data_IF_458127384645
#
_entry.id   IF_458127384645
#
_cell.length_a   1.000
_cell.length_b   1.000
_cell.length_c   1.000
_cell.angle_alpha   90.00
_cell.angle_beta   90.00
_cell.angle_gamma   90.00
#
_symmetry.space_group_name_H-M   'P 1'
#
loop_
_entity.id
_entity.type
_entity.pdbx_description
1 polymer ?
#
# COMPACT_ATOMS: atom_id res chain seq x y z
N UNK A 1 13.91 26.29 23.24
CA UNK A 1 13.82 25.22 23.47
C UNK A 1 13.12 24.54 21.68
N UNK A 2 13.93 22.91 21.28
CA UNK A 2 13.55 22.68 19.79
C UNK A 2 12.03 22.18 20.12
N UNK A 3 11.29 22.50 19.04
CA UNK A 3 9.94 22.45 18.86
C UNK A 3 9.74 20.73 18.29
N UNK A 4 10.20 19.69 19.60
CA UNK A 4 10.65 18.34 18.85
C UNK A 4 8.55 17.85 18.87
N UNK A 5 8.14 18.48 19.08
CA UNK A 5 6.84 17.82 18.65
C UNK A 5 6.04 17.65 16.89
N UNK A 6 6.93 19.16 16.49
CA UNK A 6 6.70 19.30 14.90
C UNK A 6 7.65 19.30 14.12
N UNK A 7 7.34 18.76 13.02
CA UNK A 7 8.59 18.99 12.27
C UNK A 7 9.12 20.33 11.59
N UNK A 8 10.22 20.59 11.62
CA UNK A 8 11.21 21.50 11.82
C UNK A 8 12.36 21.51 10.58
N UNK A 9 13.08 22.57 9.79
CA UNK A 9 13.83 22.55 9.16
C UNK A 9 15.24 22.80 9.55
N UNK A 10 16.22 22.33 8.66
CA UNK A 10 17.73 22.23 9.46
C UNK A 10 18.12 23.94 9.55
N UNK A 11 17.72 24.71 8.41
CA UNK A 11 17.90 26.67 9.00
C UNK A 11 17.42 26.40 10.30
N UNK A 12 16.34 26.06 10.68
CA UNK A 12 15.53 26.68 11.89
C UNK A 12 15.86 25.64 13.03
N UNK A 13 16.63 24.40 12.87
CA UNK A 13 17.75 24.23 13.60
C UNK A 13 18.87 24.85 14.02
N UNK A 14 19.40 25.11 13.14
CA UNK A 14 20.22 26.27 12.96
C UNK A 14 20.26 28.02 14.50
N UNK A 15 19.19 28.14 13.79
CA UNK A 15 18.41 29.73 14.05
C UNK A 15 18.64 29.13 16.07
N UNK A 16 18.06 27.90 16.28
CA UNK A 16 17.74 28.09 17.54
C UNK A 16 19.39 27.26 18.38
N UNK A 17 20.51 27.30 17.69
CA UNK A 17 22.07 27.02 18.05
C UNK A 17 21.93 25.40 17.71
N UNK A 18 21.84 24.82 17.45
CA UNK A 18 22.39 23.62 16.61
C UNK A 18 23.01 23.51 15.47
N UNK A 19 24.15 22.73 15.45
CA UNK A 19 25.22 22.77 14.58
C UNK A 19 24.36 21.52 13.79
N UNK A 20 25.36 21.55 12.30
CA UNK A 20 25.03 20.27 11.45
C UNK A 20 25.57 18.88 12.37
N UNK A 21 26.56 18.91 12.60
CA UNK A 21 26.94 17.89 13.38
C UNK A 21 26.33 17.32 14.29
N UNK A 22 25.52 18.03 15.44
CA UNK A 22 25.04 17.77 16.39
C UNK A 22 23.28 17.53 15.98
N UNK A 23 22.82 17.90 14.68
CA UNK A 23 21.35 16.99 14.44
C UNK A 23 21.98 15.79 13.69
N UNK A 24 22.97 15.55 13.08
CA UNK A 24 23.62 14.26 12.61
C UNK A 24 23.78 12.95 13.60
N UNK A 25 24.61 13.89 15.01
CA UNK A 25 24.38 12.97 16.04
C UNK A 25 22.85 12.34 16.66
N UNK A 26 21.88 13.53 16.64
CA UNK A 26 20.76 13.71 16.95
C UNK A 26 19.95 12.55 16.26
N UNK A 27 20.44 12.24 14.76
CA UNK A 27 19.58 11.21 14.14
C UNK A 27 20.06 9.99 14.26
N UNK A 28 21.34 9.63 14.67
CA UNK A 28 22.28 8.69 14.80
C UNK A 28 22.03 8.21 16.00
N UNK A 29 21.58 9.01 17.19
CA UNK A 29 20.72 8.32 18.59
C UNK A 29 19.73 7.99 18.65
N UNK A 30 18.84 8.59 17.61
CA UNK A 30 17.78 8.04 17.45
C UNK A 30 16.60 8.71 18.27
N UNK A 31 17.32 10.43 18.65
CA UNK A 31 16.30 11.23 19.44
C UNK A 31 15.32 11.93 18.31
N UNK A 32 15.95 12.09 17.12
CA UNK A 32 15.48 12.80 15.92
C UNK A 32 15.14 11.69 14.49
N UNK A 33 14.45 11.82 14.32
CA UNK A 33 14.07 11.28 12.54
C UNK A 33 14.51 12.00 11.72
N UNK A 34 14.52 11.39 10.53
CA UNK A 34 14.54 12.73 9.10
C UNK A 34 13.64 12.54 8.31
N UNK A 35 12.13 12.76 8.50
CA UNK A 35 11.44 12.65 7.53
C UNK A 35 11.47 13.23 5.99
N UNK A 36 12.34 14.15 5.61
CA UNK A 36 12.75 14.54 4.53
C UNK A 36 14.02 15.26 4.72
N UNK A 37 14.77 14.76 3.00
CA UNK A 37 15.75 15.84 3.26
C UNK A 37 15.62 17.12 3.98
N UNK A 38 17.05 17.56 4.80
CA UNK A 38 17.03 18.97 5.73
C UNK A 38 15.41 19.28 6.31
N UNK A 39 14.49 17.83 6.67
CA UNK A 39 13.18 18.33 7.26
C UNK A 39 13.41 16.72 8.72
N UNK A 40 13.05 17.39 9.78
CA UNK A 40 13.74 16.43 10.94
C UNK A 40 12.19 16.31 11.88
N UNK A 41 12.11 15.53 12.70
CA UNK A 41 10.93 15.29 13.86
C UNK A 41 11.90 14.35 14.83
N UNK A 42 10.87 14.97 16.23
CA UNK A 42 11.35 13.89 17.01
C UNK A 42 11.09 12.36 17.06
N UNK A 43 11.57 11.35 17.35
CA UNK A 43 11.30 10.01 17.05
C UNK A 43 10.55 9.44 17.57
N UNK A 44 9.84 10.35 18.62
CA UNK A 44 9.20 9.80 19.64
C UNK A 44 7.56 10.49 19.80
N UNK A 45 7.97 11.51 18.75
CA UNK A 45 6.32 12.51 18.23
C UNK A 45 5.54 11.52 16.90
N UNK A 46 4.50 11.16 17.62
CA UNK A 46 3.31 10.49 16.96
C UNK A 46 2.76 11.15 15.25
N UNK A 47 2.83 9.80 14.40
CA UNK A 47 3.16 10.33 13.05
C UNK A 47 1.51 9.97 12.37
N UNK A 48 1.43 11.22 12.91
CA UNK A 48 -0.36 11.73 12.55
C UNK A 48 -0.80 12.17 11.08
N UNK A 49 -1.55 12.39 9.87
CA UNK A 49 -1.86 13.18 9.07
C UNK A 49 -1.44 14.59 8.97
N UNK A 50 -1.62 15.11 10.32
CA UNK A 50 -0.74 16.81 10.69
C UNK A 50 0.70 16.56 10.43
N UNK A 51 1.13 15.94 11.50
CA UNK A 51 2.88 15.72 11.09
C UNK A 51 3.10 15.63 9.59
N UNK A 52 2.66 14.71 8.99
CA UNK A 52 3.02 14.28 8.04
C UNK A 52 2.87 15.66 7.06
N UNK A 53 1.76 16.16 7.25
CA UNK A 53 1.36 17.08 6.17
C UNK A 53 2.29 18.60 6.46
N UNK A 54 2.37 18.46 7.94
CA UNK A 54 3.76 20.24 8.00
C UNK A 54 5.10 19.34 7.59
N UNK A 55 5.16 18.54 7.25
CA UNK A 55 6.83 18.08 6.54
C UNK A 55 6.38 18.06 5.41
N UNK A 56 5.53 17.42 4.74
CA UNK A 56 5.73 18.09 3.44
C UNK A 56 5.12 19.87 3.06
N UNK A 57 4.76 20.73 3.55
CA UNK A 57 4.55 22.08 3.75
C UNK A 57 6.04 22.40 3.90
N UNK A 58 7.48 22.04 4.61
CA UNK A 58 8.36 22.47 4.29
C UNK A 58 9.43 22.29 3.46
N UNK A 59 9.36 21.44 2.79
CA UNK A 59 10.07 20.96 0.95
C UNK A 59 9.16 21.29 -0.13
N UNK A 60 7.11 21.49 0.01
CA UNK A 60 7.20 21.64 -0.90
C UNK A 60 6.76 22.91 -1.57
N UNK A 61 7.08 23.27 -2.74
CA UNK A 61 6.94 24.62 -2.98
C UNK A 61 5.57 25.06 -3.07
N UNK A 62 4.66 26.47 -2.94
CA UNK A 62 3.70 26.69 -3.23
C UNK A 62 2.75 26.41 -3.88
N UNK A 63 3.40 26.45 -5.28
CA UNK A 63 2.01 26.34 -6.51
C UNK A 63 3.05 24.62 -7.08
N UNK A 64 3.43 23.62 -5.97
CA UNK A 64 3.85 22.33 -6.49
C UNK A 64 2.81 21.51 -5.98
N UNK A 65 2.50 20.28 -6.82
CA UNK A 65 1.23 19.35 -6.17
C UNK A 65 2.14 18.01 -5.74
N UNK A 66 2.13 18.00 -4.28
CA UNK A 66 2.08 16.02 -4.26
C UNK A 66 1.42 15.23 -4.90
N UNK A 67 2.46 14.33 -5.49
CA UNK A 67 1.75 13.28 -6.09
C UNK A 67 2.35 11.85 -6.31
N UNK A 68 2.06 10.55 -6.62
CA UNK A 68 2.36 9.38 -6.05
C UNK A 68 2.45 8.70 -5.00
N UNK A 69 3.19 8.05 -4.58
CA UNK A 69 3.69 7.41 -3.46
C UNK A 69 3.34 8.33 -2.17
N UNK A 70 4.53 9.59 -2.55
CA UNK A 70 4.14 10.60 -1.74
C UNK A 70 2.54 11.42 -1.03
N UNK A 71 1.48 11.10 -2.34
CA UNK A 71 0.33 11.95 -2.03
C UNK A 71 -0.22 10.85 -0.96
N UNK A 72 -0.37 9.47 -1.52
CA UNK A 72 -0.88 8.36 -1.21
C UNK A 72 -0.60 8.16 0.74
N UNK A 73 1.08 8.61 0.62
CA UNK A 73 1.56 8.42 1.95
C UNK A 73 0.68 10.08 2.69
N UNK A 74 0.98 10.74 2.38
CA UNK A 74 -0.30 12.13 3.21
C UNK A 74 -1.37 11.82 3.20
N UNK A 75 -2.19 10.46 2.70
CA UNK A 75 -3.32 10.35 3.24
C UNK A 75 -3.65 9.37 3.92
N UNK A 76 -2.29 8.92 4.81
CA UNK A 76 -2.23 7.83 5.47
C UNK A 76 -2.03 6.11 5.15
N UNK A 77 -2.53 5.86 3.41
CA UNK A 77 -2.53 4.98 2.46
C UNK A 77 -1.08 4.53 3.11
N UNK A 78 -1.18 3.66 3.35
CA UNK A 78 0.74 2.58 3.42
C UNK A 78 0.70 1.61 1.94
N UNK A 79 1.44 2.07 0.69
CA UNK A 79 2.17 1.59 -0.18
C UNK A 79 2.98 0.48 0.30
N UNK A 80 3.72 0.50 1.30
CA UNK A 80 4.77 0.09 1.57
C UNK A 80 4.79 -1.34 2.41
N UNK A 81 5.57 -2.27 2.35
CA UNK A 81 5.94 -3.17 3.40
C UNK A 81 5.66 -3.02 4.66
N UNK A 82 4.24 -3.66 5.81
CA UNK A 82 4.49 -3.32 6.67
C UNK A 82 5.29 -2.85 7.77
N UNK A 83 5.41 -1.93 8.63
CA UNK A 83 6.33 -1.51 9.16
C UNK A 83 7.02 -0.17 8.69
N UNK A 84 7.13 -0.36 7.72
CA UNK A 84 8.17 0.27 6.64
C UNK A 84 7.04 2.52 6.51
N UNK A 85 5.91 2.45 7.25
CA UNK A 85 4.81 3.48 7.08
C UNK A 85 5.40 4.86 7.88
N UNK A 86 6.53 4.78 9.00
CA UNK A 86 7.17 5.53 9.41
C UNK A 86 8.15 6.53 8.85
N UNK A 87 8.89 5.44 7.46
CA UNK A 87 9.97 5.98 6.55
C UNK A 87 9.08 6.83 5.45
N UNK A 88 8.89 7.93 5.16
CA UNK A 88 7.72 8.66 4.34
C UNK A 88 8.97 7.87 2.58
N UNK A 89 8.10 8.16 2.32
CA UNK A 89 8.84 7.79 0.21
C UNK A 89 8.75 9.07 -0.38
N UNK A 90 10.29 8.79 -1.35
CA UNK A 90 10.43 10.04 -1.78
C UNK A 90 9.52 10.86 -2.06
N UNK A 91 10.14 12.18 -2.26
CA UNK A 91 9.64 13.61 -2.26
C UNK A 91 8.81 13.42 -3.86
N UNK A 92 7.64 13.16 -4.26
CA UNK A 92 7.30 13.24 -5.43
C UNK A 92 6.41 14.38 -5.57
N UNK A 93 6.67 15.33 -6.36
CA UNK A 93 6.09 16.80 -6.51
C UNK A 93 5.68 17.13 -7.95
N UNK A 94 4.69 17.16 -8.79
CA UNK A 94 5.18 18.11 -10.28
C UNK A 94 4.61 19.60 -9.72
N UNK A 95 4.90 20.11 -10.72
CA UNK A 95 4.41 21.77 -11.39
C UNK A 95 3.22 21.69 -12.93
N UNK A 96 2.62 22.61 -12.68
CA UNK A 96 1.42 22.54 -13.26
C UNK A 96 2.40 23.05 -14.70
N UNK A 97 1.66 22.72 -16.08
CA UNK A 97 2.84 22.76 -17.35
C UNK A 97 3.73 23.82 -17.59
N UNK A 98 2.72 25.23 -16.88
CA UNK A 98 3.11 26.51 -17.11
C UNK A 98 4.07 26.90 -16.08
N UNK A 99 4.66 26.23 -15.42
CA UNK A 99 5.72 26.60 -14.14
C UNK A 99 7.14 25.82 -14.93
N UNK A 100 8.34 25.63 -14.20
CA UNK A 100 9.43 25.92 -14.24
C UNK A 100 9.49 24.20 -13.35
N UNK A 101 9.82 23.33 -14.22
CA UNK A 101 9.91 21.67 -13.42
C UNK A 101 11.13 22.39 -12.32
N UNK A 102 10.58 21.50 -10.80
CA UNK A 102 11.18 21.68 -10.09
C UNK A 102 12.49 20.49 -9.59
N UNK A 103 13.88 21.26 -9.33
CA UNK A 103 15.25 20.40 -9.66
C UNK A 103 16.04 20.66 -8.03
N UNK A 104 14.66 19.39 -7.34
CA UNK A 104 15.49 19.41 -5.96
C UNK A 104 16.21 18.03 -6.05
N UNK A 105 17.56 17.94 -4.78
CA UNK A 105 17.77 16.52 -4.65
C UNK A 105 17.22 15.30 -4.09
N UNK A 106 17.26 14.51 -4.21
CA UNK A 106 16.06 13.11 -3.78
C UNK A 106 14.41 13.32 -4.08
N UNK A 107 14.43 14.26 -5.36
CA UNK A 107 12.90 14.64 -5.09
C UNK A 107 12.75 14.13 -7.29
N UNK A 108 11.31 13.58 -7.18
CA UNK A 108 10.73 13.55 -8.27
C UNK A 108 10.15 14.57 -8.87
N UNK A 109 10.75 15.60 -9.32
CA UNK A 109 10.22 16.85 -10.01
C UNK A 109 9.98 16.91 -11.04
N UNK A 110 7.97 16.36 -11.25
CA UNK A 110 7.75 16.25 -12.86
C UNK A 110 6.96 17.12 -13.43
N UNK A 111 6.84 17.46 -14.45
CA UNK A 111 5.66 18.44 -15.35
C UNK A 111 4.41 17.35 -15.46
N UNK A 112 3.35 17.90 -15.11
CA UNK A 112 2.47 16.83 -15.88
C UNK A 112 1.64 17.55 -15.92
N UNK A 113 0.25 16.77 -16.83
CA UNK A 113 -0.97 17.63 -17.21
C UNK A 113 -2.18 17.32 -15.79
N UNK A 114 -2.44 17.92 -15.09
CA UNK A 114 -3.70 17.76 -13.99
C UNK A 114 -4.81 19.06 -14.11
N UNK A 115 -6.00 18.76 -14.01
CA UNK A 115 -6.99 19.39 -14.02
C UNK A 115 -7.04 19.50 -12.29
N UNK A 116 -7.99 20.70 -12.81
CA UNK A 116 -8.51 21.22 -11.15
C UNK A 116 -9.30 19.70 -10.43
N UNK A 117 -9.97 18.62 -11.08
CA UNK A 117 -10.77 17.75 -10.45
C UNK A 117 -9.36 16.56 -10.33
N UNK A 118 -7.93 16.59 -10.57
CA UNK A 118 -7.08 15.88 -10.64
C UNK A 118 -6.50 16.17 -9.02
N UNK A 119 -6.56 17.60 -8.25
CA UNK A 119 -5.80 18.30 -7.36
C UNK A 119 -6.98 18.53 -6.05
N UNK A 120 -6.50 17.94 -4.91
CA UNK A 120 -7.13 18.12 -3.54
C UNK A 120 -6.03 18.86 -2.54
N UNK A 121 -6.45 19.46 -1.59
CA UNK A 121 -6.27 20.01 -0.65
C UNK A 121 -6.22 19.62 1.02
N UNK A 122 -5.45 18.79 1.42
CA UNK A 122 -5.89 18.17 2.87
C UNK A 122 -4.74 18.81 3.72
N UNK A 123 -4.60 19.31 4.64
CA UNK A 123 -4.35 19.66 6.15
C UNK A 123 -2.84 20.91 5.16
N UNK A 124 -3.43 21.94 4.42
CA UNK A 124 -3.01 22.56 3.66
C UNK A 124 -2.16 22.24 2.75
N UNK A 125 -1.79 21.02 2.42
CA UNK A 125 -1.19 20.69 0.95
C UNK A 125 -2.07 20.21 0.22
N UNK A 126 -1.32 20.56 -1.30
CA UNK A 126 -1.89 20.57 -2.40
C UNK A 126 -1.17 19.16 -2.79
N UNK A 127 -2.17 17.78 -3.22
CA UNK A 127 -1.75 16.80 -3.55
C UNK A 127 -2.86 16.43 -4.40
N UNK A 128 -2.38 15.42 -5.36
CA UNK A 128 -3.59 14.30 -6.46
C UNK A 128 -4.68 14.05 -5.56
N UNK A 129 -5.63 13.92 -5.87
CA UNK A 129 -6.66 13.37 -5.10
C UNK A 129 -6.56 11.31 -5.05
N UNK A 130 -7.68 10.80 -4.31
CA UNK A 130 -7.17 9.33 -4.45
C UNK A 130 -7.03 8.65 -5.83
N UNK A 131 -8.11 8.86 -7.05
CA UNK A 131 -8.72 8.25 -7.95
C UNK A 131 -7.59 8.46 -9.01
N UNK A 132 -6.76 10.12 -9.19
CA UNK A 132 -5.95 10.03 -9.90
C UNK A 132 -4.41 9.61 -9.33
N UNK A 133 -4.47 9.61 -7.75
CA UNK A 133 -3.08 8.74 -7.20
C UNK A 133 -3.10 7.21 -7.62
N UNK A 134 -4.04 6.68 -7.59
CA UNK A 134 -4.46 5.29 -8.11
C UNK A 134 -4.18 4.69 -9.40
N UNK A 135 -4.38 5.65 -10.46
CA UNK A 135 -4.36 5.54 -11.57
C UNK A 135 -2.86 6.10 -11.97
N UNK A 136 -2.37 7.05 -11.51
CA UNK A 136 -0.92 7.77 -11.90
C UNK A 136 0.29 6.03 -11.74
N UNK A 137 -0.40 5.67 -10.22
CA UNK A 137 0.63 4.51 -9.84
C UNK A 137 0.18 3.00 -10.66
N UNK A 138 -1.14 3.10 -11.03
CA UNK A 138 -1.23 1.80 -11.55
C UNK A 138 -0.42 1.86 -12.76
N UNK A 139 -0.66 3.17 -13.86
CA UNK A 139 -0.04 2.92 -14.87
C UNK A 139 1.66 3.09 -14.83
N UNK A 140 2.45 3.90 -13.69
CA UNK A 140 3.48 3.94 -14.05
C UNK A 140 4.30 2.79 -12.72
N UNK A 141 3.89 1.83 -12.32
CA UNK A 141 4.80 1.21 -11.41
C UNK A 141 4.65 -0.35 -11.75
N UNK A 142 5.36 -0.91 -11.30
CA UNK A 142 5.39 -2.73 -11.71
C UNK A 142 3.88 -2.74 -11.99
N UNK A 143 3.26 -4.04 -12.31
CA UNK A 143 2.24 -4.75 -12.08
C UNK A 143 1.33 -4.60 -10.72
N UNK A 144 2.39 -5.52 -9.34
CA UNK A 144 2.23 -6.14 -8.04
C UNK A 144 1.54 -4.57 -7.66
N UNK A 145 2.57 -3.04 -7.76
CA UNK A 145 2.66 -2.56 -6.85
C UNK A 145 1.59 -1.60 -7.90
N UNK A 146 0.76 -1.37 -8.98
CA UNK A 146 0.02 -0.52 -9.46
C UNK A 146 -1.56 -1.21 -9.13
N UNK A 147 -1.76 -2.53 -9.11
CA UNK A 147 -2.78 -3.42 -8.45
C UNK A 147 -2.87 -3.21 -6.76
N UNK A 148 -2.17 -2.94 -5.88
CA UNK A 148 -1.60 -2.94 -4.78
C UNK A 148 -2.21 -1.08 -4.58
N UNK A 149 -1.67 -0.45 -4.90
CA UNK A 149 -1.98 1.19 -4.94
C UNK A 149 -3.68 1.29 -5.48
N UNK A 150 -4.25 0.76 -6.56
CA UNK A 150 -5.14 0.51 -6.74
C UNK A 150 -6.13 0.28 -5.43
N UNK A 151 -6.25 -1.04 -5.25
CA UNK A 151 -7.04 -1.69 -3.90
C UNK A 151 -6.90 -0.47 -3.08
N UNK A 152 -5.89 0.02 -2.18
CA UNK A 152 -5.60 0.64 -0.93
C UNK A 152 -6.39 2.04 -1.08
N UNK A 153 -6.07 2.38 -1.97
CA UNK A 153 -6.95 3.93 -2.66
C UNK A 153 -8.50 3.86 -2.50
N UNK A 154 -8.74 2.78 -3.62
CA UNK A 154 -9.95 2.47 -3.26
C UNK A 154 -10.55 2.33 -2.00
N UNK A 155 -9.82 1.79 -1.27
CA UNK A 155 -10.57 1.19 0.31
C UNK A 155 -10.69 2.36 1.20
N UNK A 156 -10.01 3.63 0.61
CA UNK A 156 -10.74 5.21 1.31
C UNK A 156 -11.61 5.02 1.41
N UNK A 157 -12.59 4.77 0.14
CA UNK A 157 -13.82 5.40 -0.39
C UNK A 157 -14.11 6.68 -0.99
N UNK A 158 -12.26 7.14 -1.02
CA UNK A 158 -13.00 8.81 -1.39
C UNK A 158 -13.38 8.72 -3.19
N UNK A 159 -13.41 7.72 -3.14
CA UNK A 159 -14.09 7.10 -5.25
C UNK A 159 -14.46 6.20 -5.14
N UNK A 160 -15.44 5.42 -5.95
CA UNK A 160 -16.43 4.70 -6.25
C UNK A 160 -15.09 3.70 -7.05
N UNK A 161 -15.50 1.98 -7.64
CA UNK A 161 -14.92 1.43 -8.70
C UNK A 161 -14.90 1.77 -9.99
N UNK A 162 -16.18 1.96 -10.29
CA UNK A 162 -17.18 2.94 -11.25
C UNK A 162 -16.43 4.22 -11.45
N UNK A 163 -15.91 4.72 -10.39
CA UNK A 163 -15.56 6.16 -11.20
C UNK A 163 -13.77 5.83 -11.80
N UNK A 164 -13.32 4.94 -11.09
CA UNK A 164 -12.04 4.26 -11.56
C UNK A 164 -12.09 4.02 -13.19
N UNK A 165 -13.12 2.81 -13.58
CA UNK A 165 -13.56 2.46 -14.67
C UNK A 165 -13.82 3.89 -15.82
N UNK A 166 -14.60 4.59 -15.25
CA UNK A 166 -15.09 5.97 -16.22
C UNK A 166 -14.04 6.79 -16.41
N UNK A 167 -13.01 7.25 -15.90
CA UNK A 167 -12.18 8.00 -15.48
C UNK A 167 -11.18 7.18 -16.64
N UNK A 168 -10.56 6.17 -17.03
CA UNK A 168 -9.86 5.45 -17.95
C UNK A 168 -9.81 6.06 -19.80
N UNK A 169 -10.56 6.81 -19.85
CA UNK A 169 -10.04 7.45 -21.12
C UNK A 169 -9.67 8.81 -21.48
N UNK A 170 -9.59 9.13 -19.69
CA UNK A 170 -8.90 10.03 -19.96
C UNK A 170 -7.68 10.29 -19.90
N UNK A 171 -6.92 9.04 -19.80
CA UNK A 171 -5.79 8.30 -19.56
C UNK A 171 -5.08 8.07 -21.47
N UNK A 172 -6.28 8.37 -22.42
CA UNK A 172 -5.35 8.06 -23.75
C UNK A 172 -4.54 8.42 -24.26
N UNK A 173 -3.95 7.88 -24.82
CA UNK A 173 -2.27 8.06 -24.99
C UNK A 173 -1.01 8.39 -23.90
N UNK A 174 -1.52 8.32 -22.79
CA UNK A 174 -0.54 8.53 -21.55
C UNK A 174 0.26 7.12 -21.52
N UNK A 175 1.59 7.37 -20.89
CA UNK A 175 2.64 6.70 -20.88
C UNK A 175 1.63 5.34 -19.95
N UNK A 176 1.87 3.72 -20.30
CA UNK A 176 1.52 3.14 -19.44
C UNK A 176 0.02 2.74 -19.11
N UNK A 177 -0.69 3.35 -19.75
CA UNK A 177 -2.35 3.28 -19.75
C UNK A 177 -2.53 1.75 -20.72
N UNK A 178 -1.98 1.35 -21.15
CA UNK A 178 -2.54 -0.63 -21.55
C UNK A 178 -2.56 -1.05 -20.33
N UNK A 179 -1.18 -0.48 -19.12
CA UNK A 179 -1.52 -1.36 -17.73
C UNK A 179 -2.34 -1.01 -17.07
N UNK A 180 -2.81 0.29 -16.63
CA UNK A 180 -3.58 0.62 -16.45
C UNK A 180 -5.02 -0.10 -16.53
N UNK A 181 -5.45 -0.04 -17.81
CA UNK A 181 -6.72 -0.70 -18.44
C UNK A 181 -6.53 -2.04 -18.44
N UNK A 182 -5.47 -2.66 -17.82
CA UNK A 182 -5.51 -3.93 -17.49
C UNK A 182 -5.79 -4.42 -16.14
N UNK A 183 -6.03 -3.26 -14.93
CA UNK A 183 -5.48 -3.10 -14.16
C UNK A 183 -6.56 -2.98 -13.09
N UNK A 184 -6.93 -2.02 -13.48
CA UNK A 184 -8.91 -0.93 -13.31
C UNK A 184 -9.81 -2.25 -12.97
N UNK A 185 -9.92 -2.77 -14.08
CA UNK A 185 -11.27 -4.07 -13.42
C UNK A 185 -10.97 -5.19 -12.14
N UNK A 186 -9.73 -5.23 -12.27
CA UNK A 186 -9.11 -5.95 -11.09
C UNK A 186 -9.53 -5.58 -9.96
N UNK A 187 -9.23 -3.97 -9.67
CA UNK A 187 -9.45 -3.37 -8.27
C UNK A 187 -10.25 -4.09 -7.55
N UNK A 188 -10.11 -4.08 -6.28
CA UNK A 188 -10.68 -4.95 -5.36
C UNK A 188 -10.54 -3.92 -3.60
N UNK A 189 -11.21 -3.49 -3.59
CA UNK A 189 -11.11 -2.41 -1.91
C UNK A 189 -11.16 -3.67 -0.43
N UNK A 190 -11.70 -4.41 -0.77
CA UNK A 190 -11.04 -5.36 0.71
C UNK A 190 -9.75 -6.15 0.89
N UNK A 191 -8.98 -6.06 -0.11
CA UNK A 191 -7.92 -6.64 0.15
C UNK A 191 -6.84 -5.48 0.70
N UNK A 192 -6.14 -6.22 2.03
CA UNK A 192 -5.75 -5.70 3.14
C UNK A 192 -4.81 -4.60 3.01
N UNK A 193 -3.65 -5.71 2.35
CA UNK A 193 -2.40 -5.37 2.29
C UNK A 193 -2.08 -5.01 0.88
N UNK A 194 -0.82 -4.56 0.53
CA UNK A 194 -0.10 -4.63 -0.60
C UNK A 194 0.20 -6.01 -0.99
N UNK A 195 0.53 -6.92 -0.29
CA UNK A 195 0.88 -8.68 -0.28
C UNK A 195 -0.47 -9.41 -0.85
N UNK A 196 -1.68 -8.96 -0.12
CA UNK A 196 -2.67 -9.60 -0.73
C UNK A 196 -2.96 -9.34 -1.83
N UNK A 197 -2.68 -7.79 -2.81
CA UNK A 197 -2.95 -7.74 -3.43
C UNK A 197 -2.14 -7.95 -4.96
N UNK A 198 -1.09 -8.42 -4.20
CA UNK A 198 0.11 -8.93 -5.08
C UNK A 198 -1.04 -10.58 -5.80
N UNK A 199 -0.59 -11.21 -4.51
CA UNK A 199 -1.15 -12.56 -4.66
C UNK A 199 -2.20 -12.44 -5.10
N UNK A 200 -3.17 -11.69 -5.00
CA UNK A 200 -4.61 -12.01 -5.57
C UNK A 200 -4.24 -12.13 -7.34
N UNK A 201 -3.26 -10.85 -8.04
CA UNK A 201 -2.95 -10.55 -9.30
C UNK A 201 -2.08 -11.94 -9.76
N UNK A 202 -1.33 -12.81 -8.86
CA UNK A 202 -0.94 -13.93 -9.62
C UNK A 202 -2.06 -14.87 -9.74
N UNK A 203 -3.37 -14.89 -9.17
CA UNK A 203 -4.26 -15.68 -9.20
C UNK A 203 -4.94 -15.40 -10.00
N UNK A 204 -4.90 -14.32 -10.58
CA UNK A 204 -5.97 -13.87 -11.52
C UNK A 204 -5.22 -14.16 -13.09
N UNK A 205 -3.73 -13.51 -12.61
CA UNK A 205 -3.18 -14.10 -13.98
C UNK A 205 -2.93 -15.86 -14.54
N UNK A 206 -2.79 -16.54 -13.65
CA UNK A 206 -2.69 -18.00 -13.17
C UNK A 206 -4.10 -18.31 -13.75
N UNK A 207 -4.96 -17.54 -14.36
CA UNK A 207 -6.35 -17.86 -14.76
C UNK A 207 -7.34 -19.11 -13.80
N UNK A 208 -6.94 -19.03 -12.59
CA UNK A 208 -7.56 -19.69 -12.02
C UNK A 208 -9.35 -19.19 -11.52
N UNK A 209 -9.95 -19.43 -10.90
CA UNK A 209 -11.37 -19.43 -10.84
C UNK A 209 -11.77 -18.16 -10.06
N UNK A 210 -12.67 -17.36 -10.24
CA UNK A 210 -13.18 -15.71 -9.66
C UNK A 210 -12.95 -16.27 -8.24
N UNK A 211 -11.80 -15.62 -7.62
CA UNK A 211 -11.57 -15.54 -6.15
C UNK A 211 -12.03 -14.44 -5.62
N UNK A 212 -12.94 -15.01 -4.12
CA UNK A 212 -13.31 -14.29 -2.71
C UNK A 212 -12.28 -13.64 -2.53
N UNK A 213 -11.74 -12.40 -1.66
CA UNK A 213 -11.14 -11.63 -0.91
C UNK A 213 -12.00 -11.53 0.26
N UNK A 214 -10.86 -11.52 1.57
CA UNK A 214 -11.49 -11.49 2.97
C UNK A 214 -12.67 -12.45 3.55
N UNK A 215 -12.53 -13.94 3.61
CA UNK A 215 -13.18 -14.43 3.44
C UNK A 215 -13.68 -14.99 5.14
N UNK A 216 -15.09 -14.10 5.50
CA UNK A 216 -15.46 -14.38 7.10
C UNK A 216 -15.69 -15.55 8.02
N UNK A 217 -15.02 -16.32 8.12
CA UNK A 217 -15.51 -17.49 8.64
C UNK A 217 -16.30 -17.47 10.08
N UNK A 218 -17.28 -18.03 10.18
CA UNK A 218 -18.18 -17.65 11.41
C UNK A 218 -18.37 -18.98 12.08
N UNK A 219 -18.75 -18.38 13.29
CA UNK A 219 -19.10 -19.54 14.07
C UNK A 219 -20.42 -20.05 14.23
N UNK A 220 -20.95 -20.93 14.43
CA UNK A 220 -22.32 -21.62 14.74
C UNK A 220 -23.55 -20.80 15.34
N UNK A 221 -22.61 -19.63 16.23
CA UNK A 221 -23.76 -18.12 16.47
C UNK A 221 -23.51 -17.35 15.70
N UNK A 222 -22.85 -17.07 14.46
CA UNK A 222 -22.60 -16.33 13.56
C UNK A 222 -21.81 -15.39 13.87
N UNK A 223 -21.14 -15.76 14.95
CA UNK A 223 -19.82 -14.59 15.03
C UNK A 223 -18.73 -15.15 14.31
N UNK A 224 -17.66 -13.42 13.55
CA UNK A 224 -16.83 -13.92 12.49
C UNK A 224 -15.21 -14.58 14.19
N UNK A 225 -15.24 -15.40 13.54
CA UNK A 225 -13.87 -16.25 14.42
C UNK A 225 -12.49 -15.79 13.78
N UNK A 226 -12.59 -16.20 12.62
CA UNK A 226 -11.50 -15.81 11.38
C UNK A 226 -11.86 -15.78 10.08
N UNK A 227 -10.48 -14.98 9.80
CA UNK A 227 -11.08 -13.71 8.10
C UNK A 227 -9.27 -14.57 7.38
N UNK A 228 -9.59 -15.32 6.20
CA UNK A 228 -8.77 -15.67 5.34
C UNK A 228 -8.71 -14.66 4.12
N UNK A 229 -7.44 -14.17 4.08
CA UNK A 229 -7.22 -13.32 2.96
C UNK A 229 -8.02 -13.60 1.65
N UNK A 230 -8.13 -14.62 0.82
CA UNK A 230 -8.53 -15.11 -0.37
C UNK A 230 -8.50 -16.83 -0.63
N UNK A 231 -9.77 -16.77 -1.57
CA UNK A 231 -10.19 -18.44 -2.00
C UNK A 231 -10.98 -18.72 -2.39
N UNK A 232 -11.69 -19.86 -2.57
CA UNK A 232 -13.33 -20.16 -3.06
C UNK A 232 -13.87 -20.82 -2.32
N UNK A 233 -14.58 -20.03 -1.15
CA UNK A 233 -15.83 -20.82 -0.14
C UNK A 233 -16.14 -21.76 -0.47
N UNK A 234 -16.52 -21.96 -1.92
CA UNK A 234 -17.78 -23.07 -2.54
C UNK A 234 -16.74 -24.58 -2.13
N UNK A 235 -15.32 -24.19 -2.37
CA UNK A 235 -14.51 -25.56 -2.15
C UNK A 235 -14.24 -25.65 -1.07
N UNK A 236 -14.03 -24.01 0.03
CA UNK A 236 -13.57 -24.24 1.31
C UNK A 236 -11.69 -24.35 1.03
N UNK A 237 -11.85 -23.86 0.25
CA UNK A 237 -10.26 -23.65 -0.07
C UNK A 237 -9.39 -22.06 -0.12
N UNK A 238 -8.54 -21.88 0.78
CA UNK A 238 -7.94 -20.66 0.63
C UNK A 238 -6.78 -20.33 0.59
N UNK A 239 -5.89 -19.28 0.29
CA UNK A 239 -4.45 -19.05 -0.10
C UNK A 239 -4.44 -17.52 1.36
N UNK A 240 -3.55 -17.62 1.94
CA UNK A 240 -3.43 -16.54 2.80
C UNK A 240 -1.87 -16.43 2.70
N UNK A 241 -1.31 -14.75 2.82
CA UNK A 241 -0.03 -14.21 2.72
C UNK A 241 0.11 -14.62 4.45
N UNK A 242 1.71 -14.96 4.63
CA UNK A 242 2.22 -15.19 6.17
C UNK A 242 3.88 -14.11 5.33
N UNK A 243 3.34 -12.51 5.66
CA UNK A 243 4.69 -11.92 5.87
C UNK A 243 5.61 -11.71 6.99
N UNK A 244 4.86 -12.42 8.60
CA UNK A 244 5.55 -12.73 9.51
C UNK A 244 6.45 -13.55 9.90
N UNK A 245 6.75 -14.74 8.93
CA UNK A 245 6.91 -16.07 8.77
C UNK A 245 8.58 -15.59 9.29
N UNK A 246 9.46 -14.58 9.39
CA UNK A 246 10.92 -14.64 10.17
C UNK A 246 10.72 -13.69 11.17
N UNK A 247 10.03 -13.24 11.91
CA UNK A 247 9.77 -12.16 12.89
C UNK A 247 8.91 -12.36 14.00
N UNK A 248 8.08 -13.73 13.85
CA UNK A 248 7.20 -14.47 14.71
C UNK A 248 7.80 -14.64 16.32
N UNK A 249 7.13 -14.47 17.30
CA UNK A 249 7.96 -15.26 18.44
C UNK A 249 7.39 -16.77 18.19
N UNK A 250 8.04 -17.82 19.23
CA UNK A 250 7.66 -19.09 19.13
C UNK A 250 5.76 -19.31 19.42
N UNK A 251 5.46 -18.27 20.27
CA UNK A 251 3.81 -18.15 20.80
C UNK A 251 3.16 -17.72 20.07
N UNK A 252 3.18 -16.86 18.73
CA UNK A 252 2.35 -16.54 17.54
C UNK A 252 2.36 -17.34 16.60
N UNK A 253 3.28 -17.88 16.17
CA UNK A 253 3.30 -19.20 15.64
C UNK A 253 2.61 -20.32 15.92
N UNK A 254 2.60 -20.75 17.66
CA UNK A 254 1.92 -22.21 18.07
C UNK A 254 0.32 -21.27 17.86
N UNK A 255 -0.02 -20.38 18.01
CA UNK A 255 -1.21 -19.59 17.80
C UNK A 255 -1.60 -19.48 16.29
N UNK A 256 -0.87 -19.23 15.41
CA UNK A 256 -1.26 -19.62 13.72
C UNK A 256 -1.75 -20.80 13.75
N UNK A 257 -0.29 -21.93 14.17
CA UNK A 257 -0.76 -23.12 13.82
C UNK A 257 -2.06 -23.86 14.12
N UNK A 258 -2.21 -23.72 15.42
CA UNK A 258 -3.50 -23.98 16.15
C UNK A 258 -4.83 -23.21 15.66
N UNK A 259 -4.91 -22.08 15.04
CA UNK A 259 -5.72 -21.74 13.90
C UNK A 259 -6.25 -22.16 12.79
N UNK A 260 -4.59 -22.76 12.35
CA UNK A 260 -5.04 -23.21 10.68
C UNK A 260 -5.62 -24.74 11.08
N UNK A 261 -5.08 -25.16 12.19
CA UNK A 261 -5.48 -26.87 12.39
C UNK A 261 -7.08 -26.69 13.38
N UNK A 262 -7.80 -25.84 13.17
CA UNK A 262 -8.94 -25.62 13.88
C UNK A 262 -9.60 -25.13 12.09
N UNK A 263 -9.25 -24.34 11.71
CA UNK A 263 -9.74 -24.53 10.51
C UNK A 263 -9.93 -25.44 9.42
N UNK A 264 -9.26 -26.11 9.56
CA UNK A 264 -9.11 -27.65 9.02
C UNK A 264 -9.92 -28.63 9.36
N UNK A 265 -10.19 -28.91 11.12
CA UNK A 265 -9.90 -29.92 11.07
C UNK A 265 -11.79 -30.09 11.43
N UNK A 266 -12.22 -28.50 11.69
CA UNK A 266 -13.42 -28.00 11.84
C UNK A 266 -14.32 -27.60 11.17
N UNK A 267 -13.59 -26.82 10.15
CA UNK A 267 -14.61 -25.86 9.39
C UNK A 267 -14.28 -26.91 7.83
N UNK A 268 -13.61 -27.85 7.55
CA UNK A 268 -13.04 -28.41 6.51
C UNK A 268 -12.67 -27.64 5.51
N UNK A 269 -11.95 -26.63 5.93
CA UNK A 269 -10.83 -25.26 5.24
C UNK A 269 -9.57 -26.32 4.24
N UNK A 270 -9.60 -26.14 3.10
CA UNK A 270 -7.54 -26.43 2.43
C UNK A 270 -6.98 -24.87 2.69
N UNK A 271 -5.89 -24.91 3.34
CA UNK A 271 -5.39 -23.74 3.04
C UNK A 271 -4.21 -23.64 3.06
N UNK A 272 -3.57 -22.90 1.73
CA UNK A 272 -2.05 -22.63 1.35
C UNK A 272 -1.55 -21.41 1.80
N UNK A 273 -0.31 -21.23 2.50
CA UNK A 273 0.14 -20.43 2.84
C UNK A 273 1.58 -19.64 2.26
N UNK A 274 1.53 -18.53 1.61
CA UNK A 274 2.38 -18.03 0.36
C UNK A 274 3.08 -16.93 2.07
N UNK A 275 4.92 -16.93 1.47
CA UNK A 275 5.36 -16.17 2.14
C UNK A 275 5.91 -14.73 1.03
N UNK A 276 6.93 -13.83 1.36
CA UNK A 276 7.37 -13.00 0.69
C UNK A 276 8.49 -13.60 -0.96
N UNK A 277 8.81 -14.41 -0.63
CA UNK A 277 9.91 -15.19 -1.78
C UNK A 277 8.72 -16.13 -2.63
N UNK A 278 7.69 -16.53 -2.42
CA UNK A 278 6.55 -17.31 -3.68
C UNK A 278 6.02 -16.21 -4.29
N UNK A 279 5.36 -15.13 -3.34
CA UNK A 279 4.73 -13.81 -3.81
C UNK A 279 5.54 -12.93 -4.64
N UNK A 280 7.25 -12.35 -4.50
CA UNK A 280 7.90 -11.05 -4.56
C UNK A 280 8.94 -11.95 -5.46
N UNK A 281 9.64 -13.00 -5.05
CA UNK A 281 11.28 -13.29 -5.95
C UNK A 281 10.41 -14.36 -6.80
N UNK A 282 9.70 -15.24 -6.50
CA UNK A 282 9.41 -16.95 -7.22
C UNK A 282 7.82 -16.97 -7.58
N UNK A 283 7.29 -16.04 -8.26
CA UNK A 283 5.54 -16.10 -8.37
C UNK A 283 5.19 -16.97 -9.25
N UNK A 284 5.86 -17.94 -9.67
CA UNK A 284 5.82 -18.96 -10.44
C UNK A 284 5.62 -19.80 -9.62
N UNK A 285 5.98 -20.34 -8.69
CA UNK A 285 6.04 -21.41 -6.94
C UNK A 285 4.72 -20.98 -6.92
N UNK A 286 4.21 -19.60 -6.55
CA UNK A 286 3.04 -19.28 -6.00
C UNK A 286 1.88 -19.57 -7.05
N UNK A 287 1.90 -19.81 -8.81
CA UNK A 287 1.17 -20.06 -9.58
C UNK A 287 1.21 -21.82 -9.26
N UNK A 288 2.19 -22.58 -8.64
CA UNK A 288 2.04 -23.50 -8.82
C UNK A 288 1.47 -24.25 -7.61
N UNK A 289 1.67 -23.65 -6.52
CA UNK A 289 0.94 -24.30 -5.05
C UNK A 289 -0.82 -24.01 -5.47
N UNK A 290 -0.83 -22.69 -5.76
CA UNK A 290 -2.39 -21.99 -5.85
C UNK A 290 -3.03 -23.26 -7.12
N UNK A 291 -2.72 -23.73 -8.05
CA UNK A 291 -3.38 -24.27 -9.32
C UNK A 291 -3.95 -26.26 -8.28
N UNK A 292 -2.12 -26.17 -7.68
CA UNK A 292 -2.31 -27.42 -6.87
C UNK A 292 -3.76 -27.36 -5.52
N UNK A 293 -3.41 -26.58 -5.41
CA UNK A 293 -4.89 -26.22 -4.16
C UNK A 293 -6.21 -26.05 -4.80
N UNK A 294 -6.38 -25.10 -5.37
CA UNK A 294 -7.53 -25.37 -6.14
C UNK A 294 -8.13 -26.75 -6.81
N UNK A 295 -6.93 -27.46 -7.28
CA UNK A 295 -7.09 -28.88 -7.90
C UNK A 295 -7.37 -29.80 -6.60
N UNK A 296 -6.55 -29.58 -5.68
CA UNK A 296 -7.00 -30.74 -4.54
C UNK A 296 -8.56 -30.08 -4.11
N UNK A 297 -9.19 -28.68 -3.58
CA UNK A 297 -10.34 -28.40 -3.28
C UNK A 297 -11.16 -29.35 -4.31
N UNK A 298 -10.89 -29.01 -5.42
CA UNK A 298 -11.72 -29.43 -6.49
C UNK A 298 -12.24 -30.76 -6.95
N UNK A 299 -11.16 -32.04 -6.39
CA UNK A 299 -11.16 -33.67 -6.32
C UNK A 299 -12.01 -33.72 -4.59
N UNK A 300 -11.92 -32.91 -3.83
CA UNK A 300 -12.36 -33.06 -2.53
C UNK A 300 -13.80 -33.14 -2.31
N UNK A 301 -14.36 -32.49 -3.59
CA UNK A 301 -15.51 -31.26 -3.64
C UNK A 301 -16.49 -32.51 -4.17
N UNK A 302 -15.98 -33.02 -5.61
CA UNK A 302 -16.05 -34.37 -6.51
C UNK A 302 -16.63 -35.50 -5.64
N UNK A 303 -15.82 -36.00 -4.57
CA UNK A 303 -15.71 -37.15 -3.71
C UNK A 303 -16.72 -36.90 -2.58
N UNK A 304 -17.49 -35.45 -2.02
CA UNK A 304 -18.14 -35.32 -1.32
C UNK A 304 -19.64 -35.45 -1.38
N UNK A 305 -19.78 -34.98 -3.05
CA UNK A 305 -21.10 -35.06 -3.62
C UNK A 305 -21.16 -36.45 -4.66
#
# INVERSE_FOLDING_TARGET
>A
MLPFDQPFTTARALDLGLSANQLSRLVREGVLRRVFRGVYVDAAAEDTLATRARALLLVTPPSAVVTDECAAWARGVDLLARGDHVIPPPLSICQPLDRTRVRQRDTDGRRRMLTAHDVEVGHGVRRTTSLRTAMDLARTRSRPRGIAALDALLRTGDFAHADLLRDLDRFRGFRGVVRLRALAPLADARAESPAESAMRLIWVDAGLPRVTSQISVRSALGTEVYRLDMGLPELRYAAEYDGLAWHSSPSQRAHDRARRAWLRDREGWDIDVLGKDEVFTHPLRAVEILRAGVARAERRYRRAG
#
